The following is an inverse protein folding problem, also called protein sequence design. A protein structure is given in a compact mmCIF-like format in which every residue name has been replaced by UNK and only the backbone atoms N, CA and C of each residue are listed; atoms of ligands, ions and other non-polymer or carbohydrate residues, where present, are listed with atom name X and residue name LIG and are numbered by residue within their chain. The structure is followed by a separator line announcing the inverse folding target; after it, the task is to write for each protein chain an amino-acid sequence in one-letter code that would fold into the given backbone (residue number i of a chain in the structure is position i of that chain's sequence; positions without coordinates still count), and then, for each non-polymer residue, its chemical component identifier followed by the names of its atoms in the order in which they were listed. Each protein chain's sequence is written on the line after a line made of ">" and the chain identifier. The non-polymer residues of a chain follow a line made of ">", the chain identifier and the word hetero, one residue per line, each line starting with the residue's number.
data_IF_984628724251
#
_entry.id   IF_984628724251
#
_cell.length_a   1.000
_cell.length_b   1.000
_cell.length_c   1.000
_cell.angle_alpha   90.00
_cell.angle_beta   90.00
_cell.angle_gamma   90.00
#
_symmetry.space_group_name_H-M   'P 1'
#
loop_
_entity.id
_entity.type
_entity.pdbx_description
1 polymer ?
#
# COMPACT_ATOMS: atom_id res chain seq x y z
N UNK A 1 32.22 10.34 61.87
CA UNK A 1 31.00 9.74 61.20
C UNK A 1 30.58 10.35 59.57
N UNK A 2 31.42 9.78 58.67
CA UNK A 2 31.32 9.95 57.42
C UNK A 2 30.04 9.30 56.69
N UNK A 3 29.31 10.58 56.45
CA UNK A 3 28.21 10.03 55.69
C UNK A 3 28.15 9.86 54.05
N UNK A 4 28.51 8.41 53.73
CA UNK A 4 28.74 8.53 52.11
C UNK A 4 27.32 8.42 51.19
N UNK A 5 27.12 9.20 50.70
CA UNK A 5 25.72 9.56 49.74
C UNK A 5 26.52 8.24 48.25
N UNK A 6 25.37 7.61 48.07
CA UNK A 6 25.39 6.52 46.92
C UNK A 6 24.73 7.22 44.97
N UNK A 7 25.27 7.75 44.68
CA UNK A 7 24.38 8.31 43.61
C UNK A 7 23.60 7.11 42.63
N UNK A 8 22.31 6.88 43.09
CA UNK A 8 21.59 5.96 42.03
C UNK A 8 21.78 6.86 40.72
N UNK A 9 22.33 6.14 39.80
CA UNK A 9 22.13 6.19 37.96
C UNK A 9 21.16 5.74 37.84
N UNK A 10 19.84 5.88 37.57
CA UNK A 10 19.07 5.89 37.25
C UNK A 10 19.28 5.46 35.13
N UNK A 11 19.73 4.03 34.89
CA UNK A 11 19.59 4.23 33.54
C UNK A 11 18.28 4.35 33.46
N UNK A 12 18.02 5.61 32.40
CA UNK A 12 17.04 5.47 30.96
C UNK A 12 17.33 4.84 30.08
N UNK A 13 16.77 3.73 29.85
CA UNK A 13 16.90 2.63 29.05
C UNK A 13 16.45 3.41 27.69
N UNK A 14 17.13 4.11 27.03
CA UNK A 14 16.88 4.40 25.53
C UNK A 14 16.55 3.55 24.82
N UNK A 15 14.83 3.30 24.57
CA UNK A 15 14.49 2.32 23.55
C UNK A 15 14.48 3.14 22.23
N UNK A 16 15.77 2.41 21.40
CA UNK A 16 15.33 3.29 19.88
C UNK A 16 15.08 2.45 19.06
N UNK A 17 13.58 2.78 18.81
CA UNK A 17 12.47 2.13 18.06
C UNK A 17 13.01 2.25 16.64
N UNK A 18 13.33 0.88 16.08
CA UNK A 18 14.12 1.02 14.84
C UNK A 18 12.51 1.08 13.67
N UNK A 19 12.78 2.39 13.15
CA UNK A 19 11.56 2.24 12.20
C UNK A 19 11.52 1.54 11.09
N UNK A 20 10.89 1.01 10.78
CA UNK A 20 11.37 -0.45 9.61
C UNK A 20 11.14 0.46 8.30
N UNK A 21 11.57 0.10 6.90
CA UNK A 21 11.63 0.65 5.74
C UNK A 21 10.31 1.03 5.30
N UNK A 22 10.30 1.89 5.15
CA UNK A 22 8.63 2.85 4.98
C UNK A 22 8.41 2.74 3.29
N UNK A 23 7.43 1.60 2.56
CA UNK A 23 7.16 1.49 1.32
C UNK A 23 6.59 2.45 0.32
N UNK A 24 7.10 3.25 -0.17
CA UNK A 24 6.69 4.65 -0.86
C UNK A 24 5.21 4.15 -1.07
N UNK A 25 4.79 5.35 -1.43
CA UNK A 25 2.77 5.50 -2.36
C UNK A 25 3.58 5.54 -3.59
N UNK A 26 2.55 4.45 -4.49
CA UNK A 26 2.69 4.41 -5.70
C UNK A 26 1.90 5.30 -6.04
N UNK A 27 2.03 5.73 -7.68
CA UNK A 27 0.77 6.68 -8.56
C UNK A 27 0.55 5.81 -9.41
N UNK A 28 -0.90 5.46 -9.67
CA UNK A 28 -1.77 4.29 -10.60
C UNK A 28 -2.23 5.55 -11.74
N UNK A 29 -1.68 5.34 -12.71
CA UNK A 29 -2.94 5.90 -13.46
C UNK A 29 -4.29 5.40 -13.92
N UNK A 30 -5.31 6.36 -14.27
CA UNK A 30 -6.75 6.06 -14.12
C UNK A 30 -6.75 5.46 -15.32
N UNK A 31 -7.52 4.21 -15.43
CA UNK A 31 -7.93 3.72 -16.77
C UNK A 31 -9.39 3.34 -16.26
N UNK A 32 -10.23 3.80 -17.84
CA UNK A 32 -11.88 3.70 -17.88
C UNK A 32 -12.17 2.20 -17.50
N UNK A 33 -12.82 1.37 -16.94
CA UNK A 33 -12.81 0.54 -16.37
C UNK A 33 -12.29 -0.37 -15.92
N UNK A 34 -11.05 0.58 -14.69
CA UNK A 34 -9.68 -0.18 -14.70
C UNK A 34 -9.35 0.09 -13.06
N UNK A 35 -7.87 0.41 -12.75
CA UNK A 35 -7.82 1.50 -11.92
C UNK A 35 -8.25 2.68 -11.59
N UNK A 36 -8.93 3.14 -10.36
CA UNK A 36 -9.67 4.19 -10.12
C UNK A 36 -11.20 4.44 -10.10
N UNK A 37 -11.30 6.10 -9.65
CA UNK A 37 -12.66 6.50 -10.03
C UNK A 37 -13.11 6.26 -11.64
N UNK A 38 -14.40 5.79 -11.66
CA UNK A 38 -15.07 5.83 -13.21
C UNK A 38 -15.40 7.53 -13.84
N UNK A 39 -14.90 7.83 -15.20
CA UNK A 39 -14.60 8.63 -15.68
C UNK A 39 -14.24 9.55 -15.52
N UNK A 40 -13.43 9.53 -14.40
CA UNK A 40 -12.04 10.55 -13.81
C UNK A 40 -10.42 10.01 -14.43
N UNK A 41 -10.51 11.13 -14.84
CA UNK A 41 -8.90 11.27 -15.39
C UNK A 41 -7.69 11.34 -14.69
N UNK A 42 -6.20 10.98 -14.81
CA UNK A 42 -5.21 11.59 -14.03
C UNK A 42 -4.95 9.96 -13.31
N UNK A 43 -4.69 10.11 -12.00
CA UNK A 43 -3.54 9.58 -11.35
C UNK A 43 -4.06 9.16 -9.70
N UNK A 44 -4.19 7.90 -9.49
CA UNK A 44 -4.60 7.36 -8.27
C UNK A 44 -3.44 7.38 -7.09
N UNK A 45 -3.47 7.55 -5.90
CA UNK A 45 -2.13 6.94 -5.09
C UNK A 45 -2.37 5.43 -4.56
N UNK A 46 -1.87 5.11 -5.27
CA UNK A 46 -1.90 3.48 -4.71
C UNK A 46 -0.77 3.29 -2.98
N UNK A 47 -1.53 2.75 -1.74
CA UNK A 47 -0.80 2.51 -0.58
C UNK A 47 0.12 1.86 -0.41
N UNK A 48 0.96 1.29 0.61
CA UNK A 48 1.49 0.11 0.69
C UNK A 48 0.56 -0.49 1.66
N UNK A 49 0.11 -1.96 1.27
CA UNK A 49 -0.32 -3.17 2.36
C UNK A 49 0.39 -3.76 3.28
N UNK A 50 0.89 -3.07 4.38
CA UNK A 50 1.80 -3.17 5.13
C UNK A 50 3.06 -3.82 4.84
N UNK A 51 3.61 -4.90 5.01
CA UNK A 51 5.01 -5.63 4.50
C UNK A 51 5.32 -6.18 3.13
N UNK A 52 3.61 -6.44 2.67
CA UNK A 52 3.55 -7.82 1.88
C UNK A 52 4.19 -7.72 0.15
N UNK A 53 4.32 -6.36 -0.07
CA UNK A 53 5.08 -5.95 -1.73
C UNK A 53 3.99 -6.20 -2.43
N UNK A 54 2.85 -5.43 -1.91
CA UNK A 54 1.28 -5.16 -2.70
C UNK A 54 1.34 -3.54 -2.08
N UNK A 55 -0.11 -3.12 -3.22
CA UNK A 55 -0.35 -1.92 -2.96
C UNK A 55 -1.97 -1.76 -3.06
N UNK A 56 -2.64 -0.89 -2.57
CA UNK A 56 -3.82 -0.60 -2.62
C UNK A 56 -4.35 0.40 -3.20
N UNK A 57 -5.30 0.69 -4.50
CA UNK A 57 -5.43 1.82 -4.99
C UNK A 57 -7.24 2.28 -4.00
N UNK A 58 -7.33 3.39 -3.36
CA UNK A 58 -8.76 3.98 -3.32
C UNK A 58 -9.58 4.08 -4.29
N UNK A 59 -10.85 3.12 -4.25
CA UNK A 59 -11.65 2.91 -5.00
C UNK A 59 -11.30 1.72 -5.75
N UNK A 60 -12.04 0.43 -5.77
CA UNK A 60 -12.19 -0.92 -6.27
C UNK A 60 -13.07 -0.79 -7.64
N UNK A 61 -13.56 -1.81 -8.17
CA UNK A 61 -13.72 -2.24 -8.99
C UNK A 61 -14.55 -1.52 -9.52
N UNK A 62 -14.93 -0.34 -10.88
CA UNK A 62 -15.52 0.58 -10.84
C UNK A 62 -17.28 0.13 -11.22
N UNK A 63 -17.99 0.23 -10.97
CA UNK A 63 -19.63 0.09 -10.57
C UNK A 63 -19.74 -0.89 -9.40
N UNK A 64 -19.35 -1.34 -9.17
CA UNK A 64 -19.31 -2.59 -7.96
C UNK A 64 -19.10 -2.09 -6.71
N UNK A 65 -19.72 -1.73 -5.78
CA UNK A 65 -19.48 -1.22 -4.52
C UNK A 65 -19.30 -1.84 -3.34
N UNK A 66 -19.62 -3.72 -3.31
CA UNK A 66 -19.40 -4.82 -2.47
C UNK A 66 -18.49 -5.36 -3.16
N UNK A 67 -17.14 -5.15 -3.22
CA UNK A 67 -15.88 -6.33 -3.24
C UNK A 67 -15.73 -7.11 -2.06
N UNK A 68 -15.66 -8.14 -1.85
CA UNK A 68 -15.64 -8.75 -0.58
C UNK A 68 -13.95 -9.35 -0.16
N UNK A 69 -13.26 -8.66 0.59
CA UNK A 69 -11.79 -9.05 0.59
C UNK A 69 -11.63 -10.62 0.71
N UNK A 70 -12.92 -11.75 0.54
CA UNK A 70 -12.66 -12.54 0.75
C UNK A 70 -11.82 -13.66 -0.05
N UNK A 71 -11.65 -12.96 -1.24
CA UNK A 71 -10.96 -13.63 -2.69
C UNK A 71 -9.99 -12.11 -2.80
N UNK A 72 -8.69 -11.93 -2.36
CA UNK A 72 -7.99 -11.06 -2.84
C UNK A 72 -7.21 -11.42 -4.14
N UNK A 73 -7.11 -10.44 -5.00
CA UNK A 73 -6.13 -10.99 -6.01
C UNK A 73 -4.84 -9.79 -6.23
N UNK A 74 -3.96 -10.92 -6.41
CA UNK A 74 -2.71 -9.50 -7.00
C UNK A 74 -3.05 -9.16 -8.33
N UNK A 75 -3.02 -8.10 -9.03
CA UNK A 75 -2.33 -7.91 -10.47
C UNK A 75 -0.99 -7.21 -10.33
N UNK A 76 -0.28 -7.95 -11.49
CA UNK A 76 0.90 -7.14 -11.51
C UNK A 76 0.62 -6.10 -12.68
N UNK A 77 1.64 -5.07 -12.46
CA UNK A 77 1.39 -3.66 -13.42
C UNK A 77 2.69 -3.49 -13.32
N UNK A 78 3.11 -2.66 -14.75
CA UNK A 78 4.26 -2.08 -15.12
C UNK A 78 4.47 -0.77 -14.39
N UNK A 79 5.55 -0.66 -13.86
CA UNK A 79 5.99 0.45 -13.49
C UNK A 79 7.28 1.22 -13.72
N UNK A 80 7.11 2.80 -13.60
CA UNK A 80 8.89 3.32 -14.13
C UNK A 80 8.40 4.07 -12.76
N UNK A 81 9.65 4.06 -12.14
CA UNK A 81 9.88 4.58 -10.81
C UNK A 81 8.51 4.33 -9.73
N UNK A 82 7.89 5.39 -9.12
CA UNK A 82 6.89 5.92 -8.61
C UNK A 82 5.17 5.45 -9.55
N UNK A 83 6.03 5.91 -10.85
CA UNK A 83 4.77 6.17 -11.62
C UNK A 83 4.22 4.19 -11.98
N UNK A 84 2.84 3.62 -11.60
CA UNK A 84 2.43 2.59 -12.36
C UNK A 84 1.61 3.05 -13.84
N UNK A 85 1.50 1.98 -14.84
CA UNK A 85 0.51 2.19 -15.27
C UNK A 85 -0.77 1.31 -14.76
N UNK A 86 -1.76 2.45 -15.52
CA UNK A 86 -3.44 1.77 -14.61
C UNK A 86 -3.41 0.07 -15.27
N UNK A 87 -4.28 -0.37 -14.60
CA UNK A 87 -5.27 -2.14 -15.43
C UNK A 87 -6.67 -1.85 -16.25
N UNK A 88 -6.67 -2.78 -16.57
CA UNK A 88 -8.51 -3.03 -17.48
C UNK A 88 -8.67 -4.06 -16.48
N UNK A 89 -9.92 -3.92 -16.04
CA UNK A 89 -10.44 -5.94 -15.01
C UNK A 89 -11.27 -5.88 -16.53
N UNK A 90 -10.54 -7.21 -16.93
CA UNK A 90 -11.49 -8.28 -17.19
C UNK A 90 -12.55 -9.46 -16.53
N UNK A 91 -13.27 -9.97 -17.42
CA UNK A 91 -13.52 -11.33 -16.73
C UNK A 91 -13.36 -11.97 -15.52
N UNK A 92 -12.36 -12.26 -16.20
CA UNK A 92 -11.53 -13.41 -15.56
C UNK A 92 -10.61 -13.25 -13.52
N UNK A 93 -10.85 -11.24 -13.67
CA UNK A 93 -10.17 -10.63 -12.39
C UNK A 93 -11.07 -11.20 -11.15
N UNK A 94 -12.59 -11.58 -12.27
CA UNK A 94 -13.71 -11.64 -10.52
C UNK A 94 -14.65 -10.56 -10.36
N UNK A 95 -16.10 -10.97 -10.55
CA UNK A 95 -16.83 -9.78 -10.34
C UNK A 95 -17.06 -9.72 -8.66
N UNK A 96 -16.19 -8.43 -8.14
CA UNK A 96 -16.54 -8.18 -6.62
C UNK A 96 -15.17 -8.87 -6.02
N UNK A 97 -13.91 -8.82 -6.57
CA UNK A 97 -12.73 -9.12 -5.67
C UNK A 97 -11.88 -7.81 -5.47
N UNK A 98 -11.24 -8.06 -3.98
CA UNK A 98 -10.24 -7.33 -3.75
C UNK A 98 -8.88 -6.80 -4.53
N UNK A 99 -8.74 -6.22 -5.20
CA UNK A 99 -7.57 -5.85 -5.89
C UNK A 99 -6.43 -5.54 -6.05
N UNK A 100 -5.19 -6.35 -5.68
CA UNK A 100 -3.73 -5.57 -4.59
C UNK A 100 -3.02 -5.48 -6.20
N UNK A 101 -1.72 -4.59 -6.08
CA UNK A 101 -1.05 -4.43 -7.15
C UNK A 101 0.56 -4.43 -7.08
N UNK A 102 0.92 -5.29 -7.86
CA UNK A 102 2.38 -5.63 -7.67
C UNK A 102 2.91 -5.29 -8.73
N UNK A 103 4.07 -3.97 -8.85
CA UNK A 103 4.81 -3.39 -8.95
C UNK A 103 5.71 -4.00 -9.96
N UNK A 104 5.54 -4.79 -11.37
CA UNK A 104 6.83 -4.88 -12.21
C UNK A 104 7.43 -3.88 -12.38
N UNK A 105 8.96 -4.27 -13.17
CA UNK A 105 9.61 -3.38 -13.77
C UNK A 105 9.37 -2.87 -15.30
N UNK A 106 9.15 -2.12 -15.95
CA UNK A 106 8.46 -2.17 -17.66
C UNK A 106 9.87 -2.30 -18.26
#
# INVERSE_FOLDING_TARGET
>A
MIRSVFPWIAACCVATASAGPVAPNLRVERVTFGSGLQNAIGRDTAEPVGDLGVWHVPQYLPGHPTSATIWPRVVEIPCANELCAGYEVTPELGRGEYLFFRPVRK
#
